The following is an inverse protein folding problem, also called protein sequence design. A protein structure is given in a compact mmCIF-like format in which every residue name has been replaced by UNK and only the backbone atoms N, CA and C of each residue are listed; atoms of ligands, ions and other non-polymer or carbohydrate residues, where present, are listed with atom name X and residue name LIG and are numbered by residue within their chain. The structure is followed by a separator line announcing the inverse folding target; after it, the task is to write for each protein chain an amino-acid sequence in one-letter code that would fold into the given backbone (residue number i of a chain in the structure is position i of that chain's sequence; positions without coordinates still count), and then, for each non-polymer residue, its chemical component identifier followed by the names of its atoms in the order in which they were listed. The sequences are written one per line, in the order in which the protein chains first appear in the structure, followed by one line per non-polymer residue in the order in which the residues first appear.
data_IF_138949963455
#
_entry.id   IF_138949963455
#
_cell.length_a   1.000
_cell.length_b   1.000
_cell.length_c   1.000
_cell.angle_alpha   90.00
_cell.angle_beta   90.00
_cell.angle_gamma   90.00
#
_symmetry.space_group_name_H-M   'P 1'
#
loop_
_entity.id
_entity.type
_entity.pdbx_description
1 polymer ?
#
# COMPACT_ATOMS: atom_id res chain seq x y z
N UNK A 1 -4.85 -17.52 1.18
CA UNK A 1 -3.04 -17.54 1.01
C UNK A 1 -2.80 -16.61 -0.01
N UNK A 2 -2.78 -16.59 -1.55
CA UNK A 2 -2.52 -15.33 -2.10
C UNK A 2 -2.07 -13.45 -1.16
N UNK A 3 -3.25 -13.56 -0.53
CA UNK A 3 -3.15 -12.37 -0.31
C UNK A 3 -2.25 -12.03 0.77
N UNK A 4 -1.79 -13.19 1.64
CA UNK A 4 -1.02 -12.96 2.70
C UNK A 4 0.40 -13.30 2.40
N UNK A 5 0.57 -13.88 1.15
CA UNK A 5 2.24 -13.92 0.85
C UNK A 5 2.42 -12.34 -0.38
N UNK A 6 1.25 -11.95 -0.35
CA UNK A 6 1.37 -10.39 -1.00
C UNK A 6 1.71 -9.64 0.02
N UNK A 7 0.93 -9.95 0.96
CA UNK A 7 1.07 -8.40 2.15
C UNK A 7 2.23 -8.81 2.66
N UNK A 8 3.14 -9.99 2.68
CA UNK A 8 4.39 -10.16 3.45
C UNK A 8 5.30 -9.90 2.50
N UNK A 9 5.60 -9.85 1.02
CA UNK A 9 6.30 -9.46 0.24
C UNK A 9 6.45 -8.32 -0.03
N UNK A 10 5.41 -7.46 -0.30
CA UNK A 10 5.13 -6.14 -0.25
C UNK A 10 5.38 -4.81 0.97
N UNK A 11 4.83 -6.06 2.60
CA UNK A 11 5.02 -5.20 3.50
C UNK A 11 6.05 -4.42 4.20
N UNK A 12 7.51 -5.17 3.53
CA UNK A 12 8.54 -4.22 4.23
C UNK A 12 8.88 -3.36 3.84
N UNK A 13 8.43 -3.19 2.34
CA UNK A 13 9.15 -1.70 1.15
C UNK A 13 7.83 -0.89 1.69
N UNK A 14 6.84 -1.48 1.84
CA UNK A 14 5.86 0.30 2.43
C UNK A 14 6.07 0.45 3.76
N UNK A 15 6.61 -0.01 4.69
CA UNK A 15 7.01 0.24 6.11
C UNK A 15 7.87 0.78 6.22
N UNK A 16 9.35 0.36 5.22
CA UNK A 16 10.11 1.13 5.01
C UNK A 16 10.30 3.25 4.33
N UNK A 17 9.16 2.84 3.12
CA UNK A 17 8.66 3.84 2.86
C UNK A 17 7.69 5.15 3.46
N UNK A 18 6.95 4.49 4.77
CA UNK A 18 6.23 5.19 5.61
C UNK A 18 7.02 5.62 6.17
N UNK A 19 8.26 4.86 6.64
CA UNK A 19 9.01 5.68 8.12
C UNK A 19 9.77 6.68 7.43
N UNK A 20 10.06 6.59 6.03
CA UNK A 20 11.41 7.76 5.66
C UNK A 20 10.23 9.25 5.48
N UNK A 21 9.00 8.97 5.19
CA UNK A 21 8.18 9.92 5.06
C UNK A 21 7.15 10.11 6.75
N UNK A 22 6.93 9.69 7.44
CA UNK A 22 7.10 10.02 9.02
C UNK A 22 8.15 10.73 9.37
N UNK A 23 9.24 10.36 9.42
CA UNK A 23 10.64 11.22 9.57
C UNK A 23 10.79 12.46 8.77
N UNK A 24 10.37 12.68 7.63
CA UNK A 24 10.59 13.97 6.70
C UNK A 24 9.59 14.85 7.37
N UNK A 25 8.11 14.33 7.48
CA UNK A 25 7.49 15.44 8.10
C UNK A 25 7.14 15.92 9.73
N UNK A 26 7.97 14.93 9.89
CA UNK A 26 8.13 15.08 11.97
C UNK A 26 9.44 16.25 11.55
N UNK A 27 10.20 15.90 10.50
CA UNK A 27 11.49 17.51 10.71
C UNK A 27 10.68 18.55 10.39
N UNK A 28 9.90 18.46 9.37
CA UNK A 28 9.30 19.72 8.86
C UNK A 28 8.10 20.74 9.78
N UNK A 29 7.54 19.40 10.49
CA UNK A 29 6.78 19.58 11.93
C UNK A 29 7.73 20.75 12.83
N UNK A 30 8.83 20.26 13.71
CA UNK A 30 9.92 20.68 14.48
C UNK A 30 10.46 21.74 13.85
N UNK A 31 10.60 21.80 12.58
CA UNK A 31 11.60 22.86 12.52
C UNK A 31 11.26 24.12 11.79
N UNK A 32 9.85 24.20 11.29
CA UNK A 32 9.09 25.40 10.88
C UNK A 32 8.36 26.34 12.19
N UNK A 33 8.63 27.21 12.09
CA UNK A 33 8.62 28.39 12.57
C UNK A 33 7.16 29.18 12.41
N UNK A 34 6.24 28.58 11.00
CA UNK A 34 5.17 28.79 10.74
C UNK A 34 4.24 28.04 11.46
N UNK A 35 3.24 28.28 12.08
CA UNK A 35 2.41 27.80 12.27
C UNK A 35 1.36 26.68 11.87
N UNK A 36 0.90 27.16 10.36
CA UNK A 36 0.51 26.39 9.59
C UNK A 36 1.19 24.91 9.07
N UNK A 37 2.63 25.17 8.49
CA UNK A 37 3.41 24.81 8.31
C UNK A 37 3.77 23.06 9.22
N UNK A 38 3.53 23.85 10.76
CA UNK A 38 3.71 22.86 12.02
C UNK A 38 2.37 21.90 11.74
N UNK A 39 1.40 22.63 11.77
CA UNK A 39 -0.27 21.62 11.70
C UNK A 39 -0.20 20.71 10.52
N UNK A 40 0.17 21.05 9.40
CA UNK A 40 0.14 20.23 8.36
C UNK A 40 1.46 19.26 8.48
N UNK A 41 2.47 19.51 8.70
CA UNK A 41 3.47 18.31 9.13
C UNK A 41 3.30 17.40 9.81
N UNK A 42 2.36 17.99 10.98
CA UNK A 42 1.80 16.96 11.94
C UNK A 42 0.68 16.30 11.82
N UNK A 43 -0.07 17.10 10.86
CA UNK A 43 -1.11 16.35 10.34
C UNK A 43 -0.65 15.36 8.93
N UNK A 44 -0.21 15.45 8.20
CA UNK A 44 0.29 14.58 7.42
C UNK A 44 1.58 13.24 7.76
N UNK A 45 1.96 13.43 8.96
CA UNK A 45 3.20 12.34 9.67
C UNK A 45 1.74 11.15 9.95
N UNK A 46 0.51 11.70 11.16
CA UNK A 46 -0.41 10.97 11.74
C UNK A 46 -1.33 10.43 10.30
N UNK A 47 -1.54 10.91 9.36
CA UNK A 47 -2.22 10.08 8.81
C UNK A 47 -1.48 9.24 7.56
N UNK A 48 -0.43 9.60 7.13
CA UNK A 48 0.38 8.67 6.82
C UNK A 48 0.76 7.24 7.86
N UNK A 49 0.86 7.68 8.40
CA UNK A 49 0.64 6.36 9.81
C UNK A 49 -0.23 5.75 9.87
N UNK A 50 -1.49 6.16 9.57
CA UNK A 50 -2.37 5.48 10.14
C UNK A 50 -3.11 4.81 8.44
N UNK A 51 -2.43 4.99 7.35
CA UNK A 51 -2.93 4.51 6.11
C UNK A 51 -2.09 3.45 5.97
N UNK A 52 -0.30 3.70 6.21
CA UNK A 52 0.61 2.53 6.30
C UNK A 52 -0.09 1.22 7.59
N UNK A 53 -0.71 1.29 8.33
CA UNK A 53 -0.91 0.30 9.49
C UNK A 53 -2.45 0.02 9.41
N UNK A 54 -3.33 0.79 9.51
CA UNK A 54 -4.69 0.37 8.96
C UNK A 54 -5.05 0.32 8.51
N UNK A 55 -5.31 1.26 7.42
CA UNK A 55 -5.74 0.98 5.97
C UNK A 55 -4.89 -0.08 4.93
N UNK A 56 -4.33 -0.16 5.24
CA UNK A 56 -2.90 -1.66 4.88
C UNK A 56 -3.33 -2.52 5.33
N UNK A 57 -3.42 -2.94 6.44
CA UNK A 57 -3.15 -4.15 7.47
C UNK A 57 -4.71 -4.65 7.29
N UNK A 58 -5.71 -3.99 7.52
CA UNK A 58 -7.14 -4.02 7.76
C UNK A 58 -7.83 -3.76 6.67
N UNK A 59 -8.27 -2.67 6.64
CA UNK A 59 -9.18 -2.06 5.17
C UNK A 59 -8.95 -2.42 4.30
N UNK A 60 -7.73 -2.50 3.50
CA UNK A 60 -7.36 -2.91 2.03
C UNK A 60 -7.91 -4.72 2.27
N UNK A 61 -6.95 -5.63 2.75
CA UNK A 61 -7.65 -6.92 2.86
C UNK A 61 -9.59 -7.70 3.31
N UNK A 62 -9.71 -6.65 4.00
CA UNK A 62 -10.77 -7.01 4.53
C UNK A 62 -11.75 -6.22 2.94
N UNK A 63 -11.89 -5.26 2.45
CA UNK A 63 -11.71 -5.12 1.03
C UNK A 63 -12.15 -5.91 0.03
N UNK A 64 -10.86 -6.12 -0.25
CA UNK A 64 -10.64 -7.32 -1.04
C UNK A 64 -11.46 -9.03 -0.90
N UNK A 65 -11.56 -9.51 0.30
CA UNK A 65 -12.10 -10.52 0.84
C UNK A 65 -14.13 -9.91 0.76
N UNK A 66 -14.28 -8.71 0.73
CA UNK A 66 -16.03 -8.03 0.49
C UNK A 66 -16.23 -8.21 -1.17
N UNK A 67 -15.44 -7.81 -1.75
CA UNK A 67 -15.23 -7.04 -2.97
C UNK A 67 -15.46 -8.44 -4.15
N UNK A 68 -14.44 -9.40 -3.39
CA UNK A 68 -14.51 -11.16 -3.82
C UNK A 68 -14.01 -11.01 -4.99
N UNK A 69 -14.45 -11.89 -6.06
CA UNK A 69 -13.93 -12.49 -7.41
C UNK A 69 -13.89 -11.01 -8.29
N UNK A 70 -14.71 -10.26 -8.05
CA UNK A 70 -14.88 -8.84 -8.97
C UNK A 70 -13.69 -8.25 -9.07
N UNK A 71 -12.62 -7.96 -8.19
CA UNK A 71 -11.70 -7.32 -8.09
C UNK A 71 -10.58 -8.53 -8.29
N UNK A 72 -10.44 -9.45 -8.47
CA UNK A 72 -9.57 -10.20 -9.40
C UNK A 72 -10.08 -10.96 -11.08
N UNK A 73 -10.80 -10.05 -11.13
CA UNK A 73 -11.42 -10.53 -12.90
C UNK A 73 -10.68 -9.69 -13.36
N UNK A 74 -9.60 -10.98 -14.37
CA UNK A 74 -8.78 -10.77 -15.82
C UNK A 74 -9.64 -11.33 -16.42
N UNK A 75 -9.36 -10.20 -17.80
CA UNK A 75 -10.41 -10.06 -19.06
C UNK A 75 -9.70 -10.82 -19.62
N UNK A 76 -10.45 -11.73 -20.36
CA UNK A 76 -9.97 -12.98 -21.03
C UNK A 76 -8.54 -12.81 -21.87
N UNK A 77 -8.26 -11.85 -22.61
CA UNK A 77 -7.35 -11.78 -23.47
C UNK A 77 -5.94 -12.04 -22.50
N UNK A 78 -5.69 -11.37 -21.44
CA UNK A 78 -4.61 -11.74 -20.33
C UNK A 78 -4.63 -13.06 -20.34
N UNK A 79 -5.50 -14.18 -20.12
CA UNK A 79 -5.67 -15.90 -19.56
C UNK A 79 -4.93 -15.94 -21.03
N UNK A 80 -5.81 -15.96 -22.39
CA UNK A 80 -4.88 -16.38 -23.04
C UNK A 80 -3.65 -16.32 -23.71
N UNK A 81 -2.92 -15.26 -22.83
CA UNK A 81 -1.16 -14.78 -23.46
C UNK A 81 -0.50 -15.88 -22.25
N UNK A 82 -0.88 -16.19 -21.10
CA UNK A 82 -0.35 -17.16 -20.34
C UNK A 82 -0.63 -18.64 -20.79
N UNK A 83 -1.29 -18.49 -20.79
CA UNK A 83 -1.43 -20.27 -21.60
C UNK A 83 -0.32 -20.52 -22.77
N UNK A 84 -0.59 -19.51 -23.54
CA UNK A 84 0.86 -19.21 -24.84
C UNK A 84 2.18 -19.57 -24.28
N UNK A 85 2.79 -18.93 -23.25
CA UNK A 85 3.82 -18.66 -22.92
C UNK A 85 4.24 -20.16 -22.06
N UNK A 86 3.13 -20.78 -21.24
CA UNK A 86 3.50 -22.05 -20.58
C UNK A 86 3.75 -23.36 -21.63
N UNK A 87 2.94 -23.25 -23.11
CA UNK A 87 3.21 -23.93 -24.18
C UNK A 87 4.51 -23.60 -25.11
N UNK A 88 5.08 -22.70 -24.79
CA UNK A 88 6.47 -22.37 -25.57
C UNK A 88 7.65 -22.70 -24.81
N UNK A 89 7.53 -22.68 -23.53
CA UNK A 89 8.59 -23.18 -22.74
C UNK A 89 8.65 -25.05 -22.20
N UNK A 90 8.15 -25.85 -22.73
CA UNK A 90 8.10 -27.15 -22.53
C UNK A 90 8.10 -27.81 -23.94
#
# INVERSE_FOLDING_TARGET
RAVAAGLQASGRLVTGAAAIMVTVFLVFGLVSSVVVIKALGLGMAIAIFVDASIVRALVVPALMRLIGPVNWWAPRWLRLRSDRRESAAG
#
